data_IF_537433613729
#
_entry.id   IF_537433613729
#
_cell.length_a   1.000
_cell.length_b   1.000
_cell.length_c   1.000
_cell.angle_alpha   90.00
_cell.angle_beta   90.00
_cell.angle_gamma   90.00
#
_symmetry.space_group_name_H-M   'P 1'
#
loop_
_entity.id
_entity.type
_entity.pdbx_description
1 polymer ?
#
# COMPACT_ATOMS: atom_id res chain seq x y z
N UNK A 1 -14.56 -65.53 23.47
CA UNK A 1 -13.29 -64.89 22.22
C UNK A 1 -13.85 -64.60 21.27
N UNK A 2 -15.07 -65.00 20.80
CA UNK A 2 -15.97 -64.50 19.50
C UNK A 2 -16.14 -62.94 19.81
N UNK A 3 -16.98 -62.50 20.91
CA UNK A 3 -17.43 -61.40 21.20
C UNK A 3 -16.26 -60.26 21.41
N UNK A 4 -15.17 -60.73 21.30
CA UNK A 4 -13.89 -59.54 21.30
C UNK A 4 -13.71 -59.19 19.91
N UNK A 5 -13.64 -60.19 18.74
CA UNK A 5 -13.40 -59.78 17.67
C UNK A 5 -14.43 -59.21 17.06
N UNK A 6 -15.39 -59.05 17.20
CA UNK A 6 -16.55 -58.21 16.79
C UNK A 6 -16.48 -56.69 17.32
N UNK A 7 -16.47 -56.57 18.74
CA UNK A 7 -16.34 -55.51 19.48
C UNK A 7 -14.94 -54.24 18.42
N UNK A 8 -13.98 -54.88 18.81
CA UNK A 8 -12.29 -54.98 18.09
C UNK A 8 -12.40 -54.35 16.24
N UNK A 9 -13.36 -55.08 15.68
CA UNK A 9 -14.09 -54.46 14.36
C UNK A 9 -14.80 -53.52 14.18
N UNK A 10 -15.94 -53.29 15.18
CA UNK A 10 -16.49 -52.14 15.26
C UNK A 10 -15.77 -51.09 15.81
N UNK A 11 -14.87 -51.31 16.65
CA UNK A 11 -14.21 -49.77 17.26
C UNK A 11 -12.87 -49.30 16.08
N UNK A 12 -12.77 -50.37 15.32
CA UNK A 12 -11.63 -50.32 14.35
C UNK A 12 -12.39 -49.41 13.05
N UNK A 13 -13.88 -49.68 12.57
CA UNK A 13 -14.87 -49.05 11.33
C UNK A 13 -15.07 -47.65 11.69
N UNK A 14 -15.53 -47.43 13.28
CA UNK A 14 -15.75 -46.33 14.00
C UNK A 14 -14.45 -45.27 14.11
N UNK A 15 -13.41 -45.89 14.54
CA UNK A 15 -12.17 -44.92 14.19
C UNK A 15 -11.57 -44.52 12.79
N UNK A 16 -12.09 -45.28 11.64
CA UNK A 16 -11.91 -45.26 10.42
C UNK A 16 -13.08 -44.11 9.79
N UNK A 17 -13.84 -43.96 10.08
CA UNK A 17 -15.22 -43.19 10.20
C UNK A 17 -15.20 -42.29 10.83
N UNK A 18 -14.47 -41.82 11.87
CA UNK A 18 -14.08 -40.89 12.30
C UNK A 18 -12.96 -40.17 12.32
N UNK A 19 -11.64 -41.12 11.40
CA UNK A 19 -10.91 -40.36 10.57
C UNK A 19 -11.14 -39.94 9.27
N UNK A 20 -12.15 -40.54 8.79
CA UNK A 20 -12.68 -39.77 7.17
C UNK A 20 -13.45 -38.97 7.16
N UNK A 21 -14.54 -38.57 8.37
CA UNK A 21 -15.41 -36.94 8.70
C UNK A 21 -14.41 -36.16 8.89
N UNK A 22 -12.87 -35.96 9.23
CA UNK A 22 -12.10 -35.54 9.72
C UNK A 22 -11.29 -35.24 8.08
N UNK A 23 -11.72 -35.43 6.86
CA UNK A 23 -11.36 -34.79 5.73
C UNK A 23 -12.31 -34.32 4.73
N UNK A 24 -13.45 -33.50 4.82
CA UNK A 24 -13.89 -32.55 4.13
C UNK A 24 -13.24 -30.96 4.37
N UNK A 25 -12.28 -30.50 4.25
CA UNK A 25 -11.83 -29.32 4.12
C UNK A 25 -12.49 -28.99 2.80
N UNK A 26 -13.59 -28.44 2.28
CA UNK A 26 -13.49 -27.85 1.42
C UNK A 26 -12.79 -27.12 0.93
N UNK A 27 -11.36 -27.25 -0.16
CA UNK A 27 -11.08 -25.89 -0.18
C UNK A 27 -12.04 -24.75 -0.52
N UNK A 28 -12.16 -24.00 0.33
CA UNK A 28 -13.20 -22.82 0.49
C UNK A 28 -12.27 -21.98 -1.19
N UNK A 29 -13.07 -21.92 -2.42
CA UNK A 29 -12.69 -21.22 -3.84
C UNK A 29 -14.04 -20.21 -3.52
N UNK A 30 -13.27 -18.90 -3.74
CA UNK A 30 -14.06 -17.21 -3.75
C UNK A 30 -14.15 -17.40 -5.28
N UNK A 31 -14.87 -17.53 -6.03
CA UNK A 31 -14.83 -16.79 -7.08
C UNK A 31 -16.02 -15.64 -7.13
N UNK A 32 -15.21 -14.42 -7.41
CA UNK A 32 -16.19 -13.28 -7.41
C UNK A 32 -16.06 -12.04 -8.84
N UNK A 33 -15.92 -13.42 -9.63
CA UNK A 33 -15.70 -12.36 -11.26
C UNK A 33 -15.51 -11.44 -11.50
N UNK A 34 -16.12 -10.56 -12.10
CA UNK A 34 -15.62 -8.78 -12.34
C UNK A 34 -15.51 -8.10 -11.03
N UNK A 35 -14.49 -7.14 -10.48
CA UNK A 35 -14.11 -6.12 -9.31
C UNK A 35 -14.17 -4.89 -9.90
N UNK A 36 -14.41 -4.31 -9.78
CA UNK A 36 -14.53 -2.76 -9.97
C UNK A 36 -13.21 -2.18 -9.33
N UNK A 37 -12.33 -1.47 -9.83
CA UNK A 37 -11.63 -0.73 -9.47
C UNK A 37 -11.26 0.57 -9.66
N UNK A 38 -10.95 1.46 -8.12
CA UNK A 38 -11.16 3.04 -8.65
C UNK A 38 -9.75 3.76 -7.92
N UNK A 39 -9.38 4.29 -9.15
CA UNK A 39 -7.76 5.36 -9.00
C UNK A 39 -7.71 6.34 -8.75
N UNK A 40 -7.40 6.96 -7.98
CA UNK A 40 -6.46 7.93 -8.00
C UNK A 40 -5.02 8.72 -7.84
N UNK A 41 -5.02 9.65 -8.85
CA UNK A 41 -3.45 10.42 -8.13
C UNK A 41 -3.54 11.48 -7.51
N UNK A 42 -2.66 11.63 -6.87
CA UNK A 42 -1.79 12.75 -6.28
C UNK A 42 -0.94 13.60 -6.27
N UNK A 43 -0.48 14.82 -6.57
CA UNK A 43 1.09 15.21 -7.22
C UNK A 43 1.23 16.88 -6.03
N UNK A 44 2.52 16.80 -5.54
CA UNK A 44 2.67 17.27 -4.48
C UNK A 44 4.33 17.56 -4.75
N UNK A 45 4.69 18.80 -3.97
CA UNK A 45 3.58 20.11 -3.76
C UNK A 45 3.24 20.94 -4.59
N UNK A 46 2.51 21.32 -4.83
CA UNK A 46 1.08 22.16 -5.69
C UNK A 46 1.06 23.60 -5.02
N UNK A 47 1.44 24.65 -5.53
CA UNK A 47 2.14 24.53 -6.31
C UNK A 47 3.68 24.54 -6.45
N UNK A 48 4.84 24.27 -7.63
CA UNK A 48 6.20 23.81 -7.30
C UNK A 48 6.96 24.73 -8.24
N UNK A 49 8.07 25.03 -8.24
CA UNK A 49 8.98 25.67 -8.75
C UNK A 49 9.53 24.77 -10.16
N UNK A 50 10.30 25.31 -10.83
CA UNK A 50 10.98 24.15 -12.03
C UNK A 50 12.34 23.89 -11.29
N UNK A 51 12.68 22.53 -11.79
CA UNK A 51 13.83 21.96 -10.88
C UNK A 51 13.68 21.27 -9.91
N UNK A 52 12.04 21.68 -8.92
CA UNK A 52 11.97 20.76 -7.76
C UNK A 52 11.60 19.66 -7.69
N UNK A 53 11.38 18.96 -7.06
CA UNK A 53 10.97 17.33 -7.05
C UNK A 53 9.64 17.49 -6.71
N UNK A 54 8.41 16.59 -7.39
CA UNK A 54 7.06 16.52 -7.17
C UNK A 54 7.33 15.21 -6.66
N UNK A 55 6.40 14.75 -5.65
CA UNK A 55 5.81 13.68 -5.73
C UNK A 55 4.74 13.09 -6.19
N UNK A 56 4.68 12.48 -6.70
CA UNK A 56 3.52 11.59 -7.54
C UNK A 56 3.00 10.16 -7.06
N UNK A 57 1.94 10.25 -6.40
CA UNK A 57 1.01 9.25 -5.74
C UNK A 57 -0.22 8.60 -6.75
N UNK A 58 -0.10 7.39 -6.69
CA UNK A 58 -1.14 6.65 -7.20
C UNK A 58 -1.74 6.05 -6.58
N UNK A 59 -2.98 5.75 -5.97
CA UNK A 59 -3.36 4.90 -5.35
C UNK A 59 -5.10 4.17 -5.82
N UNK A 60 -4.87 3.17 -4.87
CA UNK A 60 -6.56 2.70 -5.43
C UNK A 60 -7.42 2.95 -4.07
N UNK A 61 -8.93 3.03 -4.32
CA UNK A 61 -9.83 3.15 -3.25
C UNK A 61 -9.73 1.80 -2.54
N UNK A 62 -9.36 0.55 -2.59
CA UNK A 62 -8.94 -0.45 -2.11
C UNK A 62 -7.75 -1.03 -1.87
N UNK A 63 -7.03 -1.73 -1.26
CA UNK A 63 -6.07 -2.60 -1.47
C UNK A 63 -6.85 -3.80 -2.26
N UNK A 64 -5.39 -4.67 -2.94
CA UNK A 64 -5.78 -5.91 -3.78
C UNK A 64 -5.92 -6.71 -3.04
N UNK A 65 -7.32 -7.80 -2.87
CA UNK A 65 -8.03 -8.58 -2.05
C UNK A 65 -6.95 -9.84 -1.50
N UNK A 66 -6.32 -10.29 -2.38
CA UNK A 66 -5.11 -10.89 -2.13
C UNK A 66 -4.18 -10.67 -1.22
N UNK A 67 -3.75 -9.16 -1.16
CA UNK A 67 -2.95 -8.96 -0.55
C UNK A 67 -2.70 -9.16 1.17
N UNK A 68 -1.19 -9.50 0.92
CA UNK A 68 -1.11 -10.15 2.70
C UNK A 68 -0.18 -9.13 3.40
N UNK A 69 0.07 -9.70 4.42
CA UNK A 69 1.49 -9.23 5.54
C UNK A 69 2.38 -9.52 5.07
N UNK A 70 3.41 -8.79 5.09
CA UNK A 70 4.95 -8.78 4.37
C UNK A 70 5.00 -8.70 2.94
N UNK A 71 3.60 -8.66 2.44
CA UNK A 71 3.68 -8.16 0.77
C UNK A 71 4.30 -9.29 0.00
N UNK A 72 2.82 -9.84 0.71
CA UNK A 72 2.49 -11.38 -0.27
C UNK A 72 1.25 -11.23 -0.99
N UNK A 73 0.94 -12.19 -1.72
CA UNK A 73 -0.74 -12.05 -2.80
C UNK A 73 -0.04 -10.96 -3.67
N UNK A 74 -1.73 -11.03 -4.82
CA UNK A 74 -0.89 -10.19 -5.88
C UNK A 74 -1.36 -8.66 -5.44
N UNK A 75 -0.29 -8.14 -6.18
CA UNK A 75 -1.06 -6.76 -6.22
C UNK A 75 -1.14 -5.82 -7.61
N UNK A 76 -1.49 -4.91 -7.39
CA UNK A 76 -2.30 -4.35 -8.88
C UNK A 76 -0.90 -3.90 -9.85
N UNK A 77 -0.70 -4.33 -11.19
CA UNK A 77 0.45 -4.39 -11.92
C UNK A 77 -0.30 -3.74 -13.11
N UNK A 78 1.32 -3.30 -13.79
CA UNK A 78 0.42 -2.35 -15.09
C UNK A 78 0.68 -1.19 -15.32
N UNK A 79 0.20 -0.32 -13.43
CA UNK A 79 -0.39 0.86 -13.36
C UNK A 79 0.51 1.95 -14.02
N UNK A 80 -0.01 3.02 -14.83
CA UNK A 80 1.10 3.96 -15.51
C UNK A 80 0.07 5.26 -14.97
N UNK A 81 1.19 6.26 -15.16
CA UNK A 81 0.55 7.72 -14.62
C UNK A 81 1.32 8.77 -15.54
N UNK A 82 0.21 8.81 -16.92
CA UNK A 82 0.56 9.80 -18.22
C UNK A 82 0.39 11.58 -17.72
N UNK A 83 1.30 12.15 -17.41
CA UNK A 83 1.61 13.43 -17.97
C UNK A 83 2.14 14.08 -19.09
N UNK A 84 1.51 15.28 -19.57
CA UNK A 84 0.75 15.84 -20.57
C UNK A 84 1.00 17.14 -19.96
N UNK A 85 2.32 17.77 -20.55
CA UNK A 85 3.14 19.12 -20.64
C UNK A 85 2.65 20.01 -20.71
N UNK A 86 2.96 21.62 -20.55
CA UNK A 86 2.37 22.67 -20.98
C UNK A 86 2.73 22.90 -22.53
N UNK A 87 3.13 22.39 -23.47
CA UNK A 87 3.30 22.01 -24.79
C UNK A 87 2.11 21.24 -25.65
N UNK A 88 1.59 20.63 -24.55
CA UNK A 88 0.67 19.19 -24.99
C UNK A 88 1.60 17.72 -25.27
N UNK A 89 3.20 17.99 -24.91
CA UNK A 89 3.58 16.65 -24.90
C UNK A 89 3.24 16.07 -24.09
N UNK A 90 3.61 14.15 -23.63
CA UNK A 90 3.16 13.13 -23.05
C UNK A 90 4.65 12.48 -22.87
N UNK A 91 4.43 12.36 -21.64
CA UNK A 91 5.20 11.60 -20.75
C UNK A 91 4.57 9.99 -20.05
N UNK A 92 4.92 9.17 -20.19
CA UNK A 92 4.61 7.80 -18.90
C UNK A 92 5.27 7.83 -18.33
N UNK A 93 4.98 7.76 -16.74
CA UNK A 93 5.70 6.98 -15.71
C UNK A 93 4.73 5.70 -15.99
N UNK A 94 6.25 5.26 -15.28
CA UNK A 94 5.85 3.51 -14.80
C UNK A 94 5.94 2.75 -16.05
N UNK A 95 5.74 1.43 -16.62
CA UNK A 95 4.34 0.88 -15.36
C UNK A 95 4.57 0.25 -14.02
N UNK A 96 4.19 0.60 -12.82
CA UNK A 96 4.16 0.26 -11.18
C UNK A 96 3.63 -1.00 -10.98
N UNK A 97 4.05 -1.75 -10.12
CA UNK A 97 3.24 -2.60 -9.20
C UNK A 97 3.11 -1.61 -7.80
N UNK A 98 1.69 -1.86 -7.39
CA UNK A 98 0.98 -1.37 -6.38
C UNK A 98 1.96 -2.46 -5.01
N UNK A 99 2.11 -1.29 -3.56
CA UNK A 99 2.01 -1.94 -2.31
C UNK A 99 0.86 -3.13 -2.21
N UNK A 100 1.06 -3.65 -0.52
CA UNK A 100 -0.06 -4.11 -0.48
C UNK A 100 -1.61 -3.15 0.00
N UNK A 101 -1.20 -2.19 0.10
CA UNK A 101 -2.45 -0.91 0.50
C UNK A 101 -3.20 -0.54 -0.63
N UNK A 102 -2.59 -0.89 -1.76
CA UNK A 102 -2.92 -0.44 -3.40
C UNK A 102 -2.40 0.69 -3.45
N UNK A 103 -1.26 1.81 -3.08
CA UNK A 103 -0.02 2.58 -3.11
C UNK A 103 0.59 2.60 -4.32
N UNK A 104 0.54 3.44 -4.78
CA UNK A 104 1.92 3.56 -5.22
C UNK A 104 2.69 4.93 -5.51
N UNK A 105 4.38 5.80 -5.77
CA UNK A 105 4.96 6.78 -5.48
C UNK A 105 5.61 6.96 -6.75
N UNK A 106 5.77 7.97 -7.52
CA UNK A 106 7.36 8.08 -8.16
C UNK A 106 7.54 9.54 -7.57
N UNK A 107 8.38 9.94 -8.54
CA UNK A 107 8.87 11.78 -8.56
C UNK A 107 9.00 11.90 -9.84
N UNK A 108 8.91 13.12 -9.76
CA UNK A 108 8.63 13.98 -11.45
C UNK A 108 9.34 15.39 -11.39
N UNK A 109 10.25 15.80 -12.16
CA UNK A 109 10.87 17.32 -11.85
C UNK A 109 10.71 17.99 -13.45
N UNK A 110 9.52 19.00 -13.10
CA UNK A 110 9.71 19.59 -13.95
C UNK A 110 10.38 20.75 -14.66
N UNK A 111 10.86 20.64 -15.97
CA UNK A 111 11.88 21.22 -16.78
C UNK A 111 11.07 22.56 -17.04
N UNK A 112 9.85 22.82 -17.32
CA UNK A 112 9.33 24.42 -17.52
C UNK A 112 8.19 24.95 -17.21
N UNK A 113 7.93 25.87 -17.17
CA UNK A 113 6.76 27.02 -16.33
C UNK A 113 5.47 26.41 -16.90
N UNK A 114 4.38 26.55 -16.25
CA UNK A 114 3.20 26.14 -16.58
C UNK A 114 2.02 24.97 -16.12
N UNK A 115 0.89 24.03 -16.75
CA UNK A 115 0.42 23.84 -15.81
C UNK A 115 0.51 22.23 -16.93
N UNK A 116 0.74 21.38 -15.81
CA UNK A 116 1.01 19.59 -16.32
C UNK A 116 0.07 18.97 -15.99
N UNK A 117 -0.56 18.09 -16.75
CA UNK A 117 -1.50 17.14 -16.26
C UNK A 117 -1.24 15.80 -15.59
N UNK A 118 -1.91 15.24 -14.94
CA UNK A 118 -1.40 13.93 -14.18
C UNK A 118 -2.98 13.14 -14.17
N UNK A 119 -2.55 11.90 -14.81
CA UNK A 119 -3.68 11.15 -15.19
C UNK A 119 -3.11 9.34 -15.04
N UNK A 120 -3.62 8.86 -14.03
CA UNK A 120 -3.14 7.60 -13.49
C UNK A 120 -4.14 6.92 -14.53
N UNK A 121 -3.35 5.15 -14.99
CA UNK A 121 -4.11 4.52 -16.25
C UNK A 121 -4.39 3.02 -14.97
N UNK A 122 -4.87 2.15 -15.05
CA UNK A 122 -4.68 1.01 -14.72
C UNK A 122 -5.46 0.45 -15.93
N UNK A 123 -5.33 -0.82 -16.75
CA UNK A 123 -5.00 -1.94 -17.49
C UNK A 123 -6.14 -3.10 -16.96
N UNK A 124 -6.38 -3.00 -15.51
CA UNK A 124 -7.16 -4.41 -15.38
C UNK A 124 -6.10 -5.44 -14.98
N UNK A 125 -6.15 -6.48 -14.74
CA UNK A 125 -5.88 -7.71 -14.35
C UNK A 125 -7.13 -9.13 -13.76
N UNK A 126 -6.40 -10.37 -14.56
CA UNK A 126 -6.99 -11.24 -13.65
C UNK A 126 -6.12 -11.76 -12.63
N UNK A 127 -6.50 -12.01 -11.77
CA UNK A 127 -6.35 -12.87 -10.19
C UNK A 127 -6.81 -14.37 -10.25
N UNK A 128 -5.61 -15.13 -9.60
CA UNK A 128 -5.55 -16.35 -9.53
C UNK A 128 -4.98 -16.89 -8.55
N UNK A 129 -5.18 -16.07 -7.06
CA UNK A 129 -4.81 -16.16 -5.91
C UNK A 129 -4.94 -16.95 -4.94
N UNK A 130 -4.32 -16.22 -3.77
CA UNK A 130 -5.25 -17.07 -2.28
C UNK A 130 -5.35 -15.74 -1.34
N UNK A 131 -5.94 -15.77 -0.80
CA UNK A 131 -6.22 -14.78 0.38
C UNK A 131 -5.75 -15.27 1.65
N UNK A 132 -4.73 -14.99 2.47
CA UNK A 132 -3.96 -15.45 3.64
C UNK A 132 -5.09 -15.17 4.56
N UNK A 133 -5.35 -16.19 5.44
CA UNK A 133 -6.31 -16.49 7.21
C UNK A 133 -5.23 -15.96 7.81
N UNK A 134 -5.54 -15.34 8.85
CA UNK A 134 -4.49 -15.00 10.03
C UNK A 134 -4.64 -16.15 11.25
N UNK A 135 -5.90 -17.16 11.05
CA UNK A 135 -5.96 -17.97 11.93
C UNK A 135 -6.57 -19.41 11.31
N UNK A 136 -6.26 -19.98 10.13
CA UNK A 136 -7.05 -20.68 9.08
C UNK A 136 -6.06 -20.75 7.94
N UNK A 137 -6.94 -22.19 6.65
CA UNK A 137 -6.41 -22.05 5.42
C UNK A 137 -6.40 -20.98 4.66
N UNK A 138 -5.72 -20.80 3.45
CA UNK A 138 -5.82 -20.21 2.80
C UNK A 138 -6.88 -20.25 1.91
N UNK A 139 -7.51 -19.24 1.54
CA UNK A 139 -9.13 -19.35 0.13
C UNK A 139 -8.27 -19.23 -0.95
N UNK A 140 -8.43 -19.88 -1.70
CA UNK A 140 -8.31 -19.11 -2.56
C UNK A 140 -9.12 -18.42 -3.60
N UNK A 141 -8.85 -17.57 -4.30
CA UNK A 141 -9.95 -16.37 -4.66
C UNK A 141 -9.31 -16.39 -6.56
N UNK A 142 -10.48 -16.36 -7.19
CA UNK A 142 -10.30 -16.08 -8.89
C UNK A 142 -11.24 -15.00 -9.07
N UNK A 143 -10.69 -13.58 -9.74
CA UNK A 143 -11.48 -12.64 -10.06
C UNK A 143 -10.69 -11.98 -10.99
N UNK A 144 -11.82 -10.88 -11.54
CA UNK A 144 -11.06 -10.13 -12.59
C UNK A 144 -11.04 -8.56 -12.11
N UNK A 145 -10.09 -8.05 -11.75
CA UNK A 145 -10.31 -6.21 -11.63
C UNK A 145 -10.39 -6.01 -13.02
N UNK A 146 -11.55 -5.24 -13.32
CA UNK A 146 -11.65 -4.30 -14.14
C UNK A 146 -10.94 -2.98 -14.07
N UNK A 147 -10.34 -2.40 -16.01
CA UNK A 147 -9.79 -1.28 -15.87
C UNK A 147 -10.52 -0.14 -15.08
N UNK A 148 -9.15 0.88 -14.50
CA UNK A 148 -9.64 2.11 -14.39
C UNK A 148 -8.96 3.28 -14.53
N UNK A 149 -9.23 4.03 -14.89
CA UNK A 149 -8.47 5.89 -15.05
C UNK A 149 -9.02 6.96 -13.89
N UNK A 150 -7.86 7.43 -12.97
CA UNK A 150 -7.98 8.54 -12.34
C UNK A 150 -8.98 9.87 -13.00
N UNK A 151 -9.28 10.77 -11.97
CA UNK A 151 -9.21 12.06 -12.49
C UNK A 151 -8.24 12.51 -12.95
N UNK A 152 -8.44 13.82 -13.92
CA UNK A 152 -7.22 14.54 -14.12
C UNK A 152 -6.52 15.57 -13.21
N UNK A 153 -5.40 15.55 -12.40
CA UNK A 153 -4.84 16.39 -11.86
C UNK A 153 -4.24 17.34 -12.49
N UNK A 154 -4.30 18.87 -11.84
CA UNK A 154 -3.19 19.93 -12.56
C UNK A 154 -2.18 19.99 -11.61
N UNK A 155 -0.98 20.27 -12.18
CA UNK A 155 -0.16 20.82 -11.39
C UNK A 155 0.39 21.97 -11.64
N UNK A 156 0.68 23.30 -11.10
CA UNK A 156 0.96 24.38 -11.38
C UNK A 156 2.33 24.58 -11.24
N UNK A 157 3.35 24.98 -12.03
CA UNK A 157 4.86 24.98 -12.17
C UNK A 157 5.22 26.69 -12.13
N UNK A 158 6.16 27.21 -11.46
CA UNK A 158 5.90 28.53 -11.59
C UNK A 158 7.93 28.65 -11.33
N UNK A 159 7.99 29.89 -11.47
CA UNK A 159 9.55 30.25 -11.82
C UNK A 159 10.26 30.24 -10.22
N UNK A 160 9.47 30.59 -9.73
CA UNK A 160 10.27 30.48 -8.03
C UNK A 160 10.02 29.44 -7.26
N UNK A 161 11.08 29.00 -6.97
CA UNK A 161 11.47 27.41 -6.21
C UNK A 161 10.17 27.69 -4.92
N UNK A 162 9.50 27.32 -4.60
CA UNK A 162 8.49 26.93 -3.41
C UNK A 162 9.35 26.32 -2.07
N UNK A 163 9.48 27.57 -0.91
CA UNK A 163 10.69 26.72 -0.06
C UNK A 163 9.41 25.58 0.63
N UNK A 164 10.23 24.68 1.62
CA UNK A 164 9.34 24.44 2.91
C UNK A 164 8.39 25.00 3.52
N UNK A 165 7.01 24.82 3.31
CA UNK A 165 5.86 25.36 4.02
C UNK A 165 5.98 25.07 5.34
N UNK A 166 7.02 24.00 5.86
CA UNK A 166 6.87 23.70 7.53
C UNK A 166 8.14 24.82 8.31
N UNK A 167 7.59 25.29 9.69
CA UNK A 167 7.94 25.75 9.85
C UNK A 167 8.34 25.16 11.48
N UNK A 168 9.79 25.06 11.79
CA UNK A 168 9.28 24.07 13.27
C UNK A 168 9.45 25.68 14.41
N UNK A 169 8.52 24.76 15.31
CA UNK A 169 8.25 25.96 16.43
C UNK A 169 9.50 25.91 17.04
N UNK A 170 9.95 27.00 17.90
CA UNK A 170 11.32 27.45 18.42
C UNK A 170 11.69 26.52 19.64
N UNK A 171 12.94 26.58 19.68
CA UNK A 171 13.14 25.71 20.76
C UNK A 171 13.14 26.63 22.24
N UNK A 172 13.09 26.06 23.38
CA UNK A 172 12.93 26.47 24.69
C UNK A 172 13.85 27.46 24.43
N UNK A 173 14.19 28.24 25.03
CA UNK A 173 15.55 29.10 25.45
C UNK A 173 15.84 29.21 26.93
N UNK A 174 14.90 28.62 27.56
CA UNK A 174 15.03 28.22 29.25
C UNK A 174 14.80 27.01 29.38
N UNK A 175 14.96 26.61 30.86
CA UNK A 175 14.62 25.15 31.55
C UNK A 175 12.78 24.80 30.88
N UNK A 176 12.86 23.64 30.05
CA UNK A 176 11.97 22.71 30.11
C UNK A 176 11.37 21.65 30.96
N UNK A 177 10.44 21.50 31.12
CA UNK A 177 9.56 20.08 31.99
C UNK A 177 9.47 19.32 30.56
N UNK A 178 9.53 18.20 30.87
CA UNK A 178 8.70 16.75 30.02
C UNK A 178 7.34 17.26 29.64
N UNK A 179 6.30 16.84 28.76
CA UNK A 179 6.60 16.30 27.51
C UNK A 179 6.92 17.43 26.59
N UNK A 180 7.99 16.77 25.69
CA UNK A 180 8.47 17.89 24.65
C UNK A 180 7.61 17.43 23.38
N UNK A 181 7.53 18.16 22.79
CA UNK A 181 6.13 18.12 21.50
C UNK A 181 6.65 17.38 20.39
N UNK A 182 6.16 16.06 20.57
CA UNK A 182 7.24 15.07 19.08
C UNK A 182 6.91 15.07 18.19
N UNK A 183 6.21 16.02 17.47
CA UNK A 183 6.49 16.41 15.83
C UNK A 183 6.84 17.52 15.79
N UNK A 184 7.52 18.45 16.98
CA UNK A 184 8.64 19.40 16.45
C UNK A 184 10.17 18.99 16.52
N UNK A 185 10.33 19.32 15.37
CA UNK A 185 11.66 18.08 14.77
C UNK A 185 12.68 18.57 15.12
N UNK A 186 12.40 19.72 15.73
CA UNK A 186 13.68 20.99 16.15
C UNK A 186 14.79 20.19 17.53
N UNK A 187 13.95 19.44 17.64
CA UNK A 187 14.02 19.14 19.22
C UNK A 187 14.42 17.59 19.34
N UNK A 188 14.98 17.37 18.19
CA UNK A 188 16.14 16.37 18.10
C UNK A 188 17.58 17.03 18.39
N UNK A 189 17.40 18.40 18.04
CA UNK A 189 19.12 19.21 18.63
C UNK A 189 19.24 19.05 20.10
N UNK A 190 18.36 19.25 21.10
CA UNK A 190 18.29 19.48 22.80
C UNK A 190 17.65 17.89 23.21
N UNK A 191 16.83 17.50 23.10
CA UNK A 191 16.10 15.99 23.52
C UNK A 191 16.48 14.77 23.01
N UNK A 192 17.38 14.35 24.29
CA UNK A 192 18.14 12.92 23.56
C UNK A 192 17.26 11.57 23.83
N UNK A 193 15.77 12.06 23.72
CA UNK A 193 14.75 11.16 23.67
C UNK A 193 13.94 11.34 22.52
N UNK A 194 14.09 12.16 21.81
CA UNK A 194 13.16 12.99 20.99
C UNK A 194 12.81 11.68 19.61
N UNK A 195 11.84 10.98 19.05
CA UNK A 195 11.03 9.92 18.56
C UNK A 195 11.21 10.25 16.72
N UNK A 196 12.48 10.94 16.36
CA UNK A 196 12.57 10.50 14.98
C UNK A 196 14.18 10.80 14.42
N UNK A 197 13.77 9.47 13.17
CA UNK A 197 14.94 9.18 11.69
C UNK A 197 14.87 8.21 11.80
N UNK A 198 13.76 7.57 11.33
CA UNK A 198 13.40 5.87 10.30
C UNK A 198 12.53 6.48 9.69
N UNK A 199 12.15 5.92 8.35
CA UNK A 199 11.15 6.50 6.88
C UNK A 199 10.08 5.83 8.29
N UNK A 200 8.82 6.25 7.58
CA UNK A 200 7.70 5.89 8.24
C UNK A 200 7.05 4.27 7.40
N UNK A 201 7.95 3.22 7.75
CA UNK A 201 6.93 2.31 7.21
C UNK A 201 5.63 1.55 7.82
N UNK A 202 4.84 0.88 7.00
CA UNK A 202 3.73 0.62 7.28
C UNK A 202 3.55 -0.32 8.58
N UNK A 203 3.34 -0.23 9.93
CA UNK A 203 3.33 -0.62 11.33
C UNK A 203 4.73 -0.55 11.63
N UNK A 204 5.99 0.43 11.30
CA UNK A 204 7.07 0.25 11.89
C UNK A 204 6.83 2.25 12.64
N UNK A 205 6.74 2.06 13.71
CA UNK A 205 6.66 3.10 15.03
C UNK A 205 7.48 2.74 15.48
N UNK A 206 8.72 3.70 16.39
CA UNK A 206 9.43 3.89 17.47
C UNK A 206 10.47 2.94 17.33
N UNK A 207 11.50 3.18 16.36
CA UNK A 207 12.66 2.26 16.61
C UNK A 207 13.58 3.61 17.23
N UNK A 208 14.54 2.90 17.94
CA UNK A 208 15.09 3.48 18.82
C UNK A 208 16.37 2.77 18.05
N UNK A 209 17.36 4.38 17.99
CA UNK A 209 18.79 3.66 17.78
C UNK A 209 19.69 4.04 18.84
N UNK A 210 19.83 2.57 19.40
CA UNK A 210 20.92 2.60 20.78
C UNK A 210 22.22 3.02 20.25
N UNK A 211 23.03 3.12 19.18
CA UNK A 211 24.32 3.71 18.68
C UNK A 211 24.67 4.84 18.30
#
# INVERSE_FOLDING_TARGET
>A
MRTNKIAAAIAVVLLVAAASSAVLVSKAQLQLGEVPTFLYVSVAPNPVGVGQTVYVNAFFSKPPLTAGLAGTGDMYTGVTVEVTKPDGSKETLGPYKSDPTGGMWDTFVPSTTGQYKFKAIYPGQYVNGSMSSLFGPPTRVELTYLPSTSPEVTLTVQSDPVGMNYKTPPLPTEYWSRPIYATNWDWAQLGGSWYGLRAASFATTGMYDAM
#
